data_IF_296498835127
#
_entry.id   IF_296498835127
#
_cell.length_a   1.000
_cell.length_b   1.000
_cell.length_c   1.000
_cell.angle_alpha   90.00
_cell.angle_beta   90.00
_cell.angle_gamma   90.00
#
_symmetry.space_group_name_H-M   'P 1'
#
loop_
_entity.id
_entity.type
_entity.pdbx_description
1 polymer ?
#
# COMPACT_ATOMS: atom_id res chain seq x y z
N UNK A 1 10.12 -2.18 6.29
CA UNK A 1 8.54 -2.63 4.99
C UNK A 1 8.76 -3.84 5.26
N UNK A 2 7.81 -5.29 4.49
CA UNK A 2 7.72 -6.53 5.48
C UNK A 2 9.18 -7.26 5.37
N UNK A 3 10.64 -7.10 4.87
CA UNK A 3 11.45 -7.24 5.18
C UNK A 3 12.12 -7.09 6.39
N UNK A 4 11.37 -6.36 7.13
CA UNK A 4 11.62 -6.04 8.24
C UNK A 4 11.36 -6.56 9.86
N UNK A 5 10.17 -7.58 8.77
CA UNK A 5 9.16 -8.37 9.77
C UNK A 5 9.48 -9.20 10.75
N UNK A 6 9.18 -9.47 11.84
CA UNK A 6 9.36 -10.82 12.95
C UNK A 6 8.24 -11.71 11.77
N UNK A 7 8.13 -12.63 10.88
CA UNK A 7 7.25 -13.34 10.27
C UNK A 7 6.89 -13.96 11.36
N UNK A 8 7.74 -15.12 12.08
CA UNK A 8 6.69 -16.12 13.30
C UNK A 8 6.22 -15.52 13.77
N UNK A 9 6.52 -14.37 14.41
CA UNK A 9 5.12 -13.35 15.38
C UNK A 9 4.24 -13.45 14.68
N UNK A 10 4.13 -12.57 13.44
CA UNK A 10 2.75 -12.39 12.79
C UNK A 10 2.37 -13.40 12.35
N UNK A 11 2.55 -14.57 12.40
CA UNK A 11 2.22 -16.00 11.38
C UNK A 11 1.58 -16.77 12.70
N UNK A 12 1.91 -16.45 13.54
CA UNK A 12 1.36 -16.75 15.34
C UNK A 12 -0.07 -16.18 15.89
N UNK A 13 -0.40 -15.48 15.20
CA UNK A 13 -1.23 -14.52 15.64
C UNK A 13 -2.61 -14.68 14.70
N UNK A 14 -2.54 -15.58 13.66
CA UNK A 14 -3.38 -16.22 12.72
C UNK A 14 -3.98 -17.15 13.17
N UNK A 15 -5.15 -17.03 13.02
CA UNK A 15 -6.37 -18.43 13.34
C UNK A 15 -5.86 -19.32 12.64
N UNK A 16 -6.02 -20.50 12.66
CA UNK A 16 -5.80 -21.76 11.97
C UNK A 16 -6.20 -22.00 10.48
N UNK A 17 -5.19 -22.32 9.56
CA UNK A 17 -5.00 -22.19 8.63
C UNK A 17 -6.08 -20.63 7.70
N UNK A 18 -5.37 -19.53 8.71
CA UNK A 18 -5.13 -18.21 8.01
C UNK A 18 -4.58 -18.16 7.49
N UNK A 19 -4.13 -17.10 6.86
CA UNK A 19 -3.76 -16.89 5.42
C UNK A 19 -3.01 -14.65 6.08
N UNK A 20 -1.58 -14.83 5.78
CA UNK A 20 -0.75 -14.01 5.87
C UNK A 20 -0.96 -12.93 4.15
N UNK A 21 -1.70 -12.35 3.78
CA UNK A 21 -1.39 -11.58 2.66
C UNK A 21 -0.32 -10.76 2.30
N UNK A 22 0.79 -10.90 2.18
CA UNK A 22 1.80 -10.16 1.24
C UNK A 22 1.62 -8.96 0.38
N UNK A 23 1.13 -7.32 0.36
CA UNK A 23 1.07 -6.65 -0.88
C UNK A 23 2.77 -5.90 -0.42
N UNK A 24 3.33 -6.07 0.26
CA UNK A 24 4.53 -4.94 0.21
C UNK A 24 5.76 -5.65 -0.59
N UNK A 25 6.32 -4.89 -1.10
CA UNK A 25 7.29 -5.49 -2.41
C UNK A 25 8.96 -4.47 -2.00
N UNK A 26 9.73 -5.00 -1.16
CA UNK A 26 10.59 -4.20 -0.71
C UNK A 26 12.27 -4.36 -1.50
N UNK A 27 12.93 -3.65 -1.51
CA UNK A 27 14.44 -3.80 -2.37
C UNK A 27 14.97 -4.81 -2.00
N UNK A 28 14.70 -5.51 -0.70
CA UNK A 28 15.51 -6.80 -0.26
C UNK A 28 14.60 -8.16 0.02
N UNK A 29 15.17 -9.36 0.33
CA UNK A 29 14.28 -10.36 0.26
C UNK A 29 13.84 -10.20 1.23
N UNK A 30 12.51 -11.28 1.54
CA UNK A 30 11.43 -11.29 2.45
C UNK A 30 12.31 -12.07 4.03
N UNK A 31 12.07 -11.82 4.65
CA UNK A 31 12.42 -12.61 6.24
C UNK A 31 12.89 -13.56 5.79
N UNK A 32 13.52 -14.47 6.67
CA UNK A 32 13.01 -15.69 6.05
C UNK A 32 12.85 -16.72 7.36
N UNK A 33 12.08 -17.68 6.82
CA UNK A 33 11.06 -18.24 7.28
C UNK A 33 11.38 -19.93 7.47
N UNK A 34 11.25 -20.79 8.73
CA UNK A 34 11.61 -21.80 9.04
C UNK A 34 10.09 -22.91 8.52
N UNK A 35 10.06 -23.68 7.79
CA UNK A 35 8.93 -24.59 7.80
C UNK A 35 8.08 -24.85 9.12
N UNK A 36 8.82 -25.13 10.49
CA UNK A 36 8.11 -24.98 11.70
C UNK A 36 7.21 -23.64 12.14
N UNK A 37 7.69 -22.11 11.38
CA UNK A 37 6.70 -21.39 11.74
C UNK A 37 5.43 -21.71 11.31
N UNK A 38 5.05 -22.43 10.42
CA UNK A 38 3.50 -22.38 9.73
C UNK A 38 3.08 -23.86 10.41
N UNK A 39 3.95 -24.76 11.21
CA UNK A 39 3.40 -26.32 11.49
C UNK A 39 2.48 -25.84 12.79
N UNK A 40 2.19 -24.83 13.72
CA UNK A 40 1.47 -24.76 15.06
C UNK A 40 0.00 -24.49 14.51
N UNK A 41 -0.51 -23.46 13.55
CA UNK A 41 -1.63 -22.85 12.50
C UNK A 41 -1.55 -23.63 11.88
N UNK A 42 -1.23 -24.44 10.81
CA UNK A 42 -1.19 -24.43 9.39
C UNK A 42 -1.13 -23.11 8.96
N UNK A 43 -0.70 -22.50 8.82
CA UNK A 43 -1.04 -20.60 8.50
C UNK A 43 -0.07 -20.82 6.94
N UNK A 44 -0.72 -19.85 6.11
CA UNK A 44 -0.11 -19.47 4.55
C UNK A 44 -0.03 -17.94 4.54
N UNK A 45 1.34 -18.12 3.91
CA UNK A 45 1.36 -16.89 2.74
C UNK A 45 1.34 -16.40 1.76
N UNK A 46 0.83 -15.61 1.00
CA UNK A 46 0.53 -15.22 -0.48
C UNK A 46 0.66 -13.70 -0.56
N UNK A 47 0.42 -13.61 -2.17
CA UNK A 47 0.65 -12.27 -2.46
C UNK A 47 -0.23 -12.10 -3.57
N UNK A 48 -0.50 -11.13 -4.08
CA UNK A 48 -1.01 -10.31 -5.16
C UNK A 48 -0.52 -9.10 -5.89
N UNK A 49 -0.70 -8.92 -7.06
CA UNK A 49 -0.06 -7.68 -7.80
C UNK A 49 -1.62 -6.80 -8.36
N UNK A 50 -2.25 -5.88 -7.94
CA UNK A 50 -2.93 -5.04 -8.22
C UNK A 50 -4.35 -5.80 -7.88
N UNK A 51 -5.37 -4.88 -8.49
CA UNK A 51 -6.89 -5.68 -9.09
C UNK A 51 -7.07 -5.32 -10.15
N UNK A 52 -8.33 -6.15 -10.78
CA UNK A 52 -8.74 -5.96 -12.22
C UNK A 52 -9.77 -4.88 -12.19
N UNK A 53 -9.90 -4.58 -13.40
CA UNK A 53 -11.07 -3.58 -13.97
C UNK A 53 -12.37 -3.17 -12.89
N UNK A 54 -12.87 -4.79 -13.09
CA UNK A 54 -13.99 -4.95 -12.22
C UNK A 54 -14.12 -4.71 -10.75
N UNK A 55 -12.89 -5.11 -10.34
CA UNK A 55 -13.06 -4.83 -8.72
C UNK A 55 -12.67 -3.29 -8.53
N UNK A 56 -12.19 -2.70 -9.32
CA UNK A 56 -11.79 -1.57 -9.24
C UNK A 56 -13.38 -0.67 -9.17
N UNK A 57 -13.91 -0.81 -10.02
CA UNK A 57 -15.31 -0.63 -9.96
C UNK A 57 -16.40 -0.40 -8.89
N UNK A 58 -16.06 -1.80 -8.28
CA UNK A 58 -16.50 -2.41 -7.43
C UNK A 58 -16.20 -1.53 -5.91
N UNK A 59 -14.98 -1.54 -6.21
CA UNK A 59 -14.03 -0.48 -4.76
C UNK A 59 -14.70 0.80 -4.70
N UNK A 60 -14.47 1.19 -5.75
CA UNK A 60 -15.14 3.13 -6.19
C UNK A 60 -16.93 2.84 -5.73
N UNK A 61 -17.70 2.38 -5.90
CA UNK A 61 -19.34 2.15 -5.75
C UNK A 61 -19.32 1.83 -4.32
N UNK A 62 -18.02 0.93 -3.80
CA UNK A 62 -18.38 0.70 -1.91
C UNK A 62 -17.89 1.91 -1.15
N UNK A 63 -17.20 2.57 -1.54
CA UNK A 63 -16.16 3.78 -1.26
C UNK A 63 -17.12 4.76 -1.04
N UNK A 64 -17.86 5.28 -2.51
CA UNK A 64 -18.91 6.12 -2.00
C UNK A 64 -20.02 5.62 -1.47
N UNK A 65 -21.16 4.76 -1.54
CA UNK A 65 -21.87 4.04 -0.03
C UNK A 65 -21.44 4.25 0.69
N UNK A 66 -20.03 4.22 1.15
CA UNK A 66 -19.60 4.05 2.43
C UNK A 66 -18.90 5.39 3.02
N UNK A 67 -18.65 6.23 2.23
CA UNK A 67 -18.17 7.46 2.15
C UNK A 67 -16.75 7.44 2.62
N UNK A 68 -15.74 6.40 2.22
CA UNK A 68 -14.78 5.93 2.24
C UNK A 68 -13.42 6.93 1.40
N UNK A 69 -12.98 7.31 2.47
CA UNK A 69 -12.06 8.67 1.92
C UNK A 69 -10.67 8.07 2.76
N UNK A 70 -9.73 8.53 1.22
CA UNK A 70 -8.34 8.40 1.72
C UNK A 70 -7.80 9.64 3.02
N UNK A 71 -6.78 9.48 3.26
CA UNK A 71 -6.37 11.00 3.96
C UNK A 71 -5.45 11.34 3.16
N UNK A 72 -5.24 12.75 2.54
CA UNK A 72 -4.71 13.13 1.44
C UNK A 72 -4.13 14.55 1.87
N UNK A 73 -2.80 14.70 1.61
CA UNK A 73 -2.18 16.20 1.24
C UNK A 73 -1.98 16.71 -0.24
N UNK A 74 -2.68 17.48 -0.58
CA UNK A 74 -2.70 18.08 -2.19
C UNK A 74 -1.13 18.76 -2.08
N UNK A 75 -0.62 18.64 -3.17
CA UNK A 75 0.37 19.81 -3.77
C UNK A 75 0.02 19.40 -5.01
N UNK A 76 0.27 21.46 -5.48
CA UNK A 76 0.51 21.60 -6.66
C UNK A 76 1.95 21.22 -7.45
N UNK A 77 1.69 20.85 -8.45
CA UNK A 77 1.98 20.04 -9.53
C UNK A 77 3.26 21.11 -10.17
N UNK A 78 4.86 21.14 -9.52
CA UNK A 78 5.74 22.02 -10.01
C UNK A 78 7.22 20.79 -9.99
N UNK A 79 8.05 21.15 -9.98
CA UNK A 79 9.55 20.47 -10.35
C UNK A 79 9.44 20.16 -8.71
N UNK A 80 9.52 21.33 -7.48
CA UNK A 80 9.50 21.44 -5.69
C UNK A 80 8.38 20.79 -5.39
N UNK A 81 7.40 20.60 -6.21
CA UNK A 81 5.80 19.89 -5.75
C UNK A 81 6.67 18.44 -5.65
N UNK A 82 6.57 18.46 -6.18
CA UNK A 82 7.38 16.84 -7.11
C UNK A 82 8.60 16.16 -6.26
N UNK A 83 9.45 16.98 -5.95
CA UNK A 83 10.56 16.86 -4.96
C UNK A 83 10.07 16.52 -3.71
N UNK A 84 9.40 17.94 -3.15
CA UNK A 84 8.76 17.64 -1.64
C UNK A 84 7.86 16.05 -1.48
N UNK A 85 7.20 15.98 -2.59
CA UNK A 85 6.25 14.59 -2.47
C UNK A 85 7.05 13.77 -2.27
N UNK A 86 8.36 12.98 -3.55
CA UNK A 86 9.08 12.46 -3.05
C UNK A 86 9.83 11.84 -2.27
N UNK A 87 10.37 12.91 -1.77
CA UNK A 87 11.44 13.15 -0.38
C UNK A 87 10.48 13.10 0.91
N UNK A 88 9.10 13.48 1.37
CA UNK A 88 8.22 13.34 2.16
C UNK A 88 8.01 11.99 2.12
N UNK A 89 7.77 11.15 1.32
CA UNK A 89 7.20 9.82 1.20
C UNK A 89 8.79 9.32 1.62
N UNK A 90 9.35 9.42 1.22
CA UNK A 90 11.11 8.61 1.38
C UNK A 90 11.32 8.71 2.79
N UNK A 91 10.94 9.90 3.11
CA UNK A 91 11.02 9.98 4.91
C UNK A 91 10.06 9.63 5.79
N UNK A 92 9.18 9.35 5.04
CA UNK A 92 7.89 8.85 5.89
C UNK A 92 6.93 10.14 6.51
N UNK A 93 7.25 11.36 5.87
CA UNK A 93 6.50 12.83 7.13
C UNK A 93 4.61 12.57 6.12
N UNK A 94 4.48 12.22 5.13
CA UNK A 94 3.15 12.10 4.38
C UNK A 94 2.11 11.51 5.56
N UNK A 95 1.02 12.19 5.52
CA UNK A 95 -0.14 11.36 6.41
C UNK A 95 -1.53 10.91 5.14
N UNK A 96 -1.67 10.23 4.57
CA UNK A 96 -1.07 9.09 4.33
C UNK A 96 -0.79 9.16 2.90
N UNK A 97 -1.13 9.51 1.68
CA UNK A 97 -1.05 9.99 0.33
C UNK A 97 -0.69 11.54 -0.20
N UNK A 98 0.29 11.98 -0.42
CA UNK A 98 0.29 12.95 -1.24
C UNK A 98 -0.26 12.85 -2.78
N UNK A 99 -1.04 13.88 -2.99
CA UNK A 99 -1.74 13.89 -4.58
C UNK A 99 -2.01 14.93 -5.02
N UNK A 100 -0.94 15.26 -6.57
CA UNK A 100 -0.58 15.87 -7.33
C UNK A 100 -1.42 16.94 -8.03
N UNK A 101 -2.02 18.05 -7.91
CA UNK A 101 -3.22 19.70 -8.09
C UNK A 101 -2.41 20.01 -8.67
N UNK A 102 -3.90 20.83 -9.52
CA UNK A 102 -3.36 22.33 -10.17
C UNK A 102 -2.41 21.73 -11.57
N UNK A 103 -3.06 20.63 -12.35
CA UNK A 103 -1.91 19.72 -13.64
C UNK A 103 -2.56 21.22 -14.92
N UNK A 104 -4.01 22.01 -14.76
CA UNK A 104 -4.19 23.17 -15.47
C UNK A 104 -3.12 24.24 -16.45
N UNK A 105 -3.04 24.47 -14.47
CA UNK A 105 -2.12 25.85 -14.39
C UNK A 105 -0.51 25.18 -14.92
N UNK A 106 -0.21 24.18 -14.47
CA UNK A 106 1.01 23.81 -14.44
C UNK A 106 1.36 23.86 -16.04
N UNK A 107 0.42 22.74 -17.18
CA UNK A 107 -0.04 22.47 -18.52
C UNK A 107 -0.51 23.43 -19.37
N UNK A 108 -1.60 24.41 -19.39
CA UNK A 108 -2.51 24.45 -19.46
C UNK A 108 -3.89 24.07 -19.67
N UNK A 109 -4.94 24.71 -19.97
CA UNK A 109 -6.20 24.05 -19.97
C UNK A 109 -6.41 22.58 -20.65
N UNK A 110 -6.78 21.00 -20.71
CA UNK A 110 -7.04 20.66 -21.55
C UNK A 110 -8.48 20.88 -22.57
N UNK A 111 -8.29 20.60 -23.90
CA UNK A 111 -9.45 21.09 -24.83
C UNK A 111 -10.38 20.55 -24.30
#
# INVERSE_FOLDING_TARGET
MTQEFDMSTYLSTLKVMGRFHNVGLPDYDLPAMKAQDFAPNGSYIGASHIGNHPEMVAMLELASKQNIRSWIETIPISPEGCAKAVTGVKENKVRYRYTLTGFDEAFGKRY
#
